data_IF_987299571182
#
_entry.id   IF_987299571182
#
_cell.length_a   1.000
_cell.length_b   1.000
_cell.length_c   1.000
_cell.angle_alpha   90.00
_cell.angle_beta   90.00
_cell.angle_gamma   90.00
#
_symmetry.space_group_name_H-M   'P 1'
#
loop_
_entity.id
_entity.type
_entity.pdbx_description
1 polymer ?
#
# COMPACT_ATOMS: atom_id res chain seq x y z
N UNK A 1 13.09 -10.21 -17.44
CA UNK A 1 11.81 -9.58 -17.46
C UNK A 1 11.27 -8.83 -17.29
N UNK A 2 9.95 -8.19 -18.34
CA UNK A 2 9.69 -7.15 -18.49
C UNK A 2 8.20 -6.40 -17.22
N UNK A 3 8.59 -5.79 -16.61
CA UNK A 3 7.41 -5.68 -15.29
C UNK A 3 6.74 -4.93 -16.14
N UNK A 4 5.39 -5.58 -15.48
CA UNK A 4 3.79 -5.38 -16.21
C UNK A 4 3.50 -4.02 -15.91
N UNK A 5 3.26 -2.99 -17.08
CA UNK A 5 2.96 -1.31 -17.06
C UNK A 5 1.44 -1.38 -16.53
N UNK A 6 1.47 -1.47 -15.03
CA UNK A 6 0.18 -1.36 -14.30
C UNK A 6 -1.03 -0.17 -14.65
N UNK A 7 -0.57 0.64 -15.17
CA UNK A 7 -1.22 1.99 -15.62
C UNK A 7 -1.91 1.55 -16.87
N UNK A 8 -0.74 0.65 -18.08
CA UNK A 8 -1.43 0.16 -19.54
C UNK A 8 -2.45 -0.47 -18.61
N UNK A 9 -2.09 -1.57 -17.67
CA UNK A 9 -3.02 -3.26 -17.74
C UNK A 9 -3.82 -2.15 -16.95
N UNK A 10 -4.26 -1.45 -16.48
CA UNK A 10 -5.55 -0.79 -15.73
C UNK A 10 -6.56 0.12 -16.43
N UNK A 11 -6.08 0.46 -17.45
CA UNK A 11 -7.05 1.27 -18.85
C UNK A 11 -7.33 0.06 -19.84
N UNK A 12 -7.35 -1.18 -19.05
CA UNK A 12 -7.88 -2.26 -20.03
C UNK A 12 -9.55 -2.56 -19.54
N UNK A 13 -10.46 -2.69 -19.74
CA UNK A 13 -11.86 -3.55 -19.64
C UNK A 13 -11.66 -4.50 -18.54
N UNK A 14 -10.59 -5.04 -18.43
CA UNK A 14 -10.98 -6.71 -17.60
C UNK A 14 -10.46 -5.95 -16.74
N UNK A 15 -11.23 -6.76 -15.26
CA UNK A 15 -10.81 -6.07 -14.44
C UNK A 15 -8.98 -6.90 -13.69
N UNK A 16 -8.62 -6.21 -12.94
CA UNK A 16 -7.60 -6.55 -12.65
C UNK A 16 -7.29 -7.73 -10.99
N UNK A 17 -7.37 -8.43 -10.67
CA UNK A 17 -7.23 -9.43 -9.39
C UNK A 17 -5.34 -8.91 -8.94
N UNK A 18 -5.56 -8.47 -7.60
CA UNK A 18 -4.33 -7.89 -7.03
C UNK A 18 -4.48 -8.90 -5.53
N UNK A 19 -4.01 -10.28 -5.87
CA UNK A 19 -4.11 -10.50 -4.28
C UNK A 19 -3.63 -9.71 -3.48
N UNK A 20 -4.03 -10.22 -2.15
CA UNK A 20 -3.37 -9.58 -0.69
C UNK A 20 -2.01 -10.04 -0.37
N UNK A 21 -1.15 -9.99 -0.29
CA UNK A 21 0.31 -10.45 0.51
C UNK A 21 0.90 -9.32 1.40
N UNK A 22 1.54 -10.37 2.18
CA UNK A 22 2.21 -9.87 3.35
C UNK A 22 3.73 -10.12 3.46
N UNK A 23 4.46 -11.09 3.10
CA UNK A 23 5.75 -11.32 3.02
C UNK A 23 5.83 -11.57 1.01
N UNK A 24 7.26 -11.76 0.92
CA UNK A 24 8.55 -12.63 0.01
C UNK A 24 7.68 -13.88 -0.17
N UNK A 25 7.50 -14.76 0.05
CA UNK A 25 6.99 -15.96 0.30
C UNK A 25 5.69 -15.96 -0.27
N UNK A 26 4.64 -15.25 0.18
CA UNK A 26 3.18 -14.97 -0.37
C UNK A 26 3.43 -14.48 -1.72
N UNK A 27 3.81 -13.42 -1.85
CA UNK A 27 4.36 -12.89 -2.79
C UNK A 27 4.86 -13.55 -4.20
N UNK A 28 5.33 -14.38 -3.61
CA UNK A 28 6.10 -15.81 -5.08
C UNK A 28 4.98 -16.72 -5.37
N UNK A 29 4.48 -17.01 -4.45
CA UNK A 29 2.90 -17.75 -4.62
C UNK A 29 2.01 -17.34 -5.56
N UNK A 30 1.88 -16.12 -5.35
CA UNK A 30 0.48 -15.29 -5.96
C UNK A 30 1.59 -15.24 -7.34
N UNK A 31 2.87 -15.12 -7.47
CA UNK A 31 3.37 -14.81 -8.89
C UNK A 31 3.26 -15.88 -9.79
N UNK A 32 3.59 -17.31 -9.20
CA UNK A 32 3.30 -18.63 -9.82
C UNK A 32 2.21 -19.21 -9.87
N UNK A 33 1.28 -18.52 -9.14
CA UNK A 33 0.15 -18.62 -9.61
C UNK A 33 -0.30 -18.08 -10.89
N UNK A 34 0.07 -17.07 -11.58
CA UNK A 34 -0.19 -16.10 -12.19
C UNK A 34 -0.86 -14.81 -12.51
N UNK A 35 -0.79 -14.41 -11.14
CA UNK A 35 -1.36 -13.05 -10.99
C UNK A 35 -0.92 -12.04 -11.85
N UNK A 36 -1.04 -11.38 -12.28
CA UNK A 36 -0.91 -9.98 -13.10
C UNK A 36 0.02 -8.37 -11.98
N UNK A 37 -1.11 -8.77 -10.56
CA UNK A 37 -0.42 -7.60 -9.71
C UNK A 37 -0.55 -8.25 -8.66
N UNK A 38 -0.05 -7.39 -7.30
CA UNK A 38 0.05 -7.85 -5.76
C UNK A 38 -0.49 -6.98 -4.98
N UNK A 39 -1.34 -7.02 -4.09
CA UNK A 39 -1.46 -5.67 -3.35
C UNK A 39 -1.55 -6.08 -1.70
N UNK A 40 0.03 -5.16 -1.25
CA UNK A 40 0.61 -5.48 -0.10
C UNK A 40 -0.29 -4.73 1.16
N UNK A 41 -1.15 -4.90 2.01
CA UNK A 41 -2.41 -4.84 2.76
C UNK A 41 -1.62 -4.23 4.11
N UNK A 42 -2.11 -3.44 4.25
CA UNK A 42 -1.92 -2.67 6.07
C UNK A 42 -2.03 -3.58 7.22
N UNK A 43 -3.45 -4.21 6.84
CA UNK A 43 -3.77 -4.91 7.84
C UNK A 43 -2.65 -6.27 8.21
N UNK A 44 -2.63 -6.63 7.15
CA UNK A 44 -1.67 -8.01 7.23
C UNK A 44 -0.70 -7.99 7.85
N UNK A 45 0.00 -6.94 7.31
CA UNK A 45 1.39 -6.34 8.36
C UNK A 45 1.20 -6.08 9.82
N UNK A 46 -0.02 -5.92 9.98
CA UNK A 46 -0.43 -5.54 11.63
C UNK A 46 -0.26 -7.11 12.13
N UNK A 47 -1.23 -7.84 11.49
CA UNK A 47 -1.10 -9.64 11.95
C UNK A 47 -0.03 -10.27 11.82
N UNK A 48 1.16 -10.14 10.98
CA UNK A 48 1.91 -11.42 10.85
C UNK A 48 3.20 -10.44 11.34
N UNK A 49 3.54 -9.03 11.14
CA UNK A 49 4.42 -8.60 11.74
C UNK A 49 4.24 -8.17 13.24
N UNK A 50 3.28 -8.07 13.73
CA UNK A 50 3.32 -7.34 15.21
C UNK A 50 2.29 -8.17 16.15
N UNK A 51 1.40 -8.79 15.28
CA UNK A 51 0.50 -10.19 16.30
C UNK A 51 -0.54 -9.00 16.72
N UNK A 52 -0.66 -8.18 16.17
CA UNK A 52 -2.05 -7.23 16.08
C UNK A 52 -2.99 -6.82 15.32
N UNK A 53 -4.34 -6.02 15.89
CA UNK A 53 -5.25 -5.52 14.82
C UNK A 53 -4.61 -4.11 14.55
N UNK A 54 -5.13 -4.21 12.93
CA UNK A 54 -4.94 -3.56 12.45
C UNK A 54 -6.02 -2.12 13.03
N UNK A 55 -5.02 -1.36 13.92
CA UNK A 55 -5.58 0.09 14.17
C UNK A 55 -4.37 1.38 14.45
N UNK A 56 -3.68 0.94 13.27
CA UNK A 56 -3.03 2.54 13.13
C UNK A 56 -1.45 2.20 13.75
N UNK A 57 -1.47 0.99 14.28
CA UNK A 57 0.27 1.00 15.07
C UNK A 57 1.38 0.74 14.11
N UNK A 58 0.91 0.16 12.72
CA UNK A 58 2.19 -0.15 11.62
C UNK A 58 2.76 1.54 11.79
N UNK A 59 4.08 1.25 11.21
CA UNK A 59 4.81 2.49 10.97
C UNK A 59 5.27 2.28 9.33
N UNK A 60 5.44 3.86 9.04
CA UNK A 60 6.01 3.63 7.55
C UNK A 60 7.23 3.11 7.24
N UNK A 61 8.08 3.09 8.37
CA UNK A 61 8.91 2.06 8.05
C UNK A 61 8.86 0.47 7.96
N UNK A 62 8.42 0.16 9.23
CA UNK A 62 7.76 -1.16 8.85
C UNK A 62 7.44 -1.69 7.37
N UNK A 63 6.04 -1.08 6.59
CA UNK A 63 5.71 -1.25 5.63
C UNK A 63 6.85 -1.12 4.34
N UNK A 64 7.68 -0.11 4.55
CA UNK A 64 9.13 0.22 3.22
C UNK A 64 9.89 -1.04 3.37
N UNK A 65 10.10 -1.49 4.55
CA UNK A 65 10.83 -2.87 4.17
C UNK A 65 10.18 -3.94 4.49
N UNK A 66 8.72 -4.29 4.62
CA UNK A 66 8.52 -5.57 4.17
C UNK A 66 7.98 -5.54 2.26
N UNK A 67 7.89 -3.89 1.93
CA UNK A 67 7.78 -3.91 0.34
C UNK A 67 8.81 -4.11 -0.89
N UNK A 68 9.89 -3.46 0.07
CA UNK A 68 11.05 -3.82 -0.13
C UNK A 68 11.77 -5.34 -0.57
N UNK A 69 11.41 -6.09 0.59
CA UNK A 69 11.98 -7.57 0.26
C UNK A 69 10.92 -8.19 -0.36
N UNK A 70 9.93 -7.55 -1.27
CA UNK A 70 8.73 -8.47 -1.82
C UNK A 70 9.22 -7.95 -3.34
N UNK A 71 9.43 -6.54 -3.28
CA UNK A 71 9.87 -6.33 -4.67
C UNK A 71 10.95 -7.18 -5.00
N UNK A 72 11.85 -7.37 -4.17
CA UNK A 72 13.04 -7.58 -4.59
C UNK A 72 12.84 -9.36 -5.00
N UNK A 73 12.37 -9.76 -4.09
CA UNK A 73 11.38 -11.05 -4.86
C UNK A 73 10.77 -11.53 -6.05
N UNK A 74 10.10 -10.56 -6.18
CA UNK A 74 9.55 -10.87 -7.39
C UNK A 74 9.67 -9.82 -8.39
N UNK A 75 8.82 -9.77 -9.91
CA UNK A 75 8.69 -9.16 -10.77
C UNK A 75 7.47 -8.34 -10.92
N UNK A 76 5.83 -8.53 -10.41
CA UNK A 76 4.95 -7.80 -10.01
C UNK A 76 5.09 -6.85 -9.43
N UNK A 77 4.01 -5.86 -10.53
CA UNK A 77 3.91 -4.52 -9.48
C UNK A 77 2.76 -4.71 -8.22
N UNK A 78 3.17 -4.03 -7.78
CA UNK A 78 3.00 -3.81 -5.92
C UNK A 78 2.04 -2.46 -5.71
N UNK A 79 0.73 -3.04 -5.46
CA UNK A 79 -0.28 -1.64 -5.14
C UNK A 79 0.47 -1.88 -3.52
N UNK A 80 0.94 -0.64 -3.03
CA UNK A 80 1.30 -0.74 -1.38
C UNK A 80 0.05 0.43 -0.36
N UNK A 81 -0.85 -0.29 0.53
CA UNK A 81 -1.46 0.49 1.23
C UNK A 81 -0.56 1.51 2.12
N UNK A 82 -0.94 2.63 1.86
CA UNK A 82 -0.23 4.05 2.66
C UNK A 82 -0.83 4.42 3.40
N UNK A 83 -1.75 3.81 4.53
CA UNK A 83 -2.83 4.59 5.41
C UNK A 83 -3.00 5.78 4.82
N UNK A 84 -2.85 6.46 5.91
CA UNK A 84 -3.35 8.08 5.76
C UNK A 84 -2.08 9.04 5.11
N UNK A 85 -1.09 7.74 5.02
CA UNK A 85 0.56 8.78 4.46
C UNK A 85 1.57 9.03 6.07
N UNK A 86 1.16 8.27 7.16
CA UNK A 86 1.53 8.25 8.65
C UNK A 86 2.25 9.46 8.64
N UNK A 87 0.98 10.84 8.54
CA UNK A 87 1.17 12.01 9.21
C UNK A 87 0.82 13.00 8.36
N UNK A 88 1.39 14.14 8.69
CA UNK A 88 0.59 15.58 7.60
C UNK A 88 1.44 15.05 6.17
N UNK A 89 0.98 15.87 5.35
CA UNK A 89 1.36 16.42 3.98
C UNK A 89 3.21 16.43 3.70
N UNK A 90 3.92 16.77 4.36
CA UNK A 90 5.48 16.76 4.74
C UNK A 90 5.50 15.04 4.69
N UNK A 91 4.94 14.30 5.72
CA UNK A 91 4.88 12.24 5.83
C UNK A 91 4.85 12.13 4.48
N UNK A 92 3.76 12.41 3.93
CA UNK A 92 2.81 12.05 2.76
C UNK A 92 3.84 11.99 1.97
N UNK A 93 4.28 12.96 1.29
CA UNK A 93 5.72 13.27 0.44
C UNK A 93 6.69 12.19 0.73
N UNK A 94 7.38 11.46 2.07
CA UNK A 94 8.35 11.02 2.61
C UNK A 94 8.23 9.53 2.07
N UNK A 95 6.72 9.53 2.44
CA UNK A 95 6.30 7.95 2.28
C UNK A 95 5.96 7.83 0.84
N UNK A 96 5.55 8.22 -0.11
CA UNK A 96 5.29 8.41 -1.26
C UNK A 96 6.74 7.98 -2.44
N UNK A 97 7.81 8.97 -1.79
CA UNK A 97 8.82 8.68 -2.09
C UNK A 97 10.16 7.31 -1.72
N UNK A 98 9.55 7.04 -0.30
CA UNK A 98 10.18 6.12 0.12
C UNK A 98 9.33 4.88 -0.54
N UNK A 99 8.11 4.50 -0.80
CA UNK A 99 7.79 3.56 -1.49
C UNK A 99 7.69 3.14 -2.83
N UNK A 100 8.21 4.15 -3.48
CA UNK A 100 8.57 4.35 -4.38
C UNK A 100 10.44 3.29 -4.85
N UNK A 101 11.11 3.97 -3.98
CA UNK A 101 12.07 3.81 -4.38
C UNK A 101 11.85 1.92 -3.35
N UNK A 102 11.29 1.42 -2.98
CA UNK A 102 11.36 0.20 -2.14
C UNK A 102 10.17 -0.58 -3.66
N UNK A 103 10.12 0.32 -4.29
CA UNK A 103 9.47 -0.75 -5.83
C UNK A 103 8.09 -0.39 -5.82
N UNK A 104 7.27 -0.29 -5.14
CA UNK A 104 5.64 0.09 -5.48
C UNK A 104 5.80 0.47 -6.60
N UNK A 105 4.29 -0.10 -7.20
CA UNK A 105 3.93 0.24 -8.34
C UNK A 105 2.25 1.67 -8.67
N UNK A 106 2.22 1.19 -7.17
CA UNK A 106 0.58 2.06 -6.55
C UNK A 106 1.05 2.21 -5.57
N UNK A 107 0.23 3.46 -4.97
CA UNK A 107 0.34 4.24 -3.48
C UNK A 107 -1.37 3.97 -3.53
N UNK A 108 -1.99 3.46 -2.58
CA UNK A 108 -3.59 3.78 -1.97
C UNK A 108 -3.08 4.44 -0.75
N UNK A 109 -3.74 5.49 -0.33
CA UNK A 109 -3.83 6.47 0.59
C UNK A 109 -5.48 6.63 0.96
N UNK A 110 -5.67 6.60 2.03
CA UNK A 110 -7.27 6.77 2.91
C UNK A 110 -7.33 8.32 3.66
N UNK A 111 -8.51 8.73 3.55
CA UNK A 111 -9.00 10.02 4.22
C UNK A 111 -9.31 9.96 5.50
N UNK A 112 -9.06 8.44 6.59
CA UNK A 112 -9.13 8.77 8.20
C UNK A 112 -8.93 9.65 8.79
N UNK A 113 -9.03 10.22 9.56
CA UNK A 113 -8.40 10.77 10.74
C UNK A 113 -6.87 9.45 11.54
N UNK A 114 -6.39 10.42 11.60
CA UNK A 114 -4.87 10.00 12.36
C UNK A 114 -4.92 9.58 13.61
N UNK A 115 -4.76 8.79 14.77
CA UNK A 115 -4.39 7.28 14.17
C UNK A 115 -5.48 6.77 13.28
N UNK A 116 -5.26 6.02 11.90
CA UNK A 116 -6.52 5.33 11.65
C UNK A 116 -6.98 4.07 12.29
N UNK A 117 -8.18 3.49 11.68
CA UNK A 117 -8.88 1.96 12.30
C UNK A 117 -8.83 1.04 10.96
N UNK A 118 -8.73 -0.20 11.31
CA UNK A 118 -9.69 -0.65 10.14
C UNK A 118 -10.75 -0.57 9.69
N UNK A 119 -10.57 -0.27 7.80
CA UNK A 119 -12.17 -0.52 7.38
C UNK A 119 -13.17 -0.88 7.72
N UNK A 120 -13.35 -1.98 8.04
CA UNK A 120 -13.99 -2.95 8.69
C UNK A 120 -14.76 -2.88 9.82
N UNK A 121 -14.27 -1.96 11.43
CA UNK A 121 -14.49 -1.55 12.19
C UNK A 121 -15.13 -0.37 12.26
N UNK A 122 -16.47 -0.50 13.35
CA UNK A 122 -16.85 0.64 13.87
C UNK A 122 -16.35 1.97 14.48
N UNK A 123 -16.62 3.14 14.66
CA UNK A 123 -16.46 4.09 14.92
C UNK A 123 -14.97 4.81 13.76
N UNK A 124 -14.78 4.89 12.73
CA UNK A 124 -14.47 5.77 11.73
C UNK A 124 -14.61 6.83 11.66
N UNK A 125 -13.79 8.16 11.90
CA UNK A 125 -13.78 8.89 11.26
C UNK A 125 -12.93 10.27 9.67
N UNK A 126 -13.33 10.42 9.22
CA UNK A 126 -12.51 11.28 7.80
C UNK A 126 -12.74 12.61 8.08
N UNK A 127 -11.31 12.90 7.47
CA UNK A 127 -10.84 14.04 7.56
C UNK A 127 -11.86 15.06 6.28
N UNK A 128 -11.78 16.39 6.31
CA UNK A 128 -12.27 17.49 5.59
C UNK A 128 -11.96 17.10 3.99
N UNK A 129 -12.62 16.82 3.14
CA UNK A 129 -11.92 16.33 1.59
C UNK A 129 -10.91 17.67 0.85
N UNK A 130 -10.72 18.83 1.51
CA UNK A 130 -9.61 19.92 1.50
C UNK A 130 -8.90 19.34 1.91
N UNK A 131 -8.24 18.84 2.75
CA UNK A 131 -7.69 17.98 3.61
C UNK A 131 -6.67 16.84 2.98
N UNK A 132 -7.61 15.82 2.06
CA UNK A 132 -7.34 14.64 1.70
C UNK A 132 -6.90 15.21 0.66
N UNK A 133 -7.64 15.96 -0.27
CA UNK A 133 -6.96 16.76 -1.53
C UNK A 133 -5.45 17.21 -1.40
N UNK A 134 -5.46 18.12 0.09
CA UNK A 134 -4.06 18.67 0.29
C UNK A 134 -2.76 17.68 0.32
N UNK A 135 -3.09 16.55 0.66
CA UNK A 135 -2.31 14.74 1.11
C UNK A 135 -1.95 14.38 -0.32
N UNK A 136 -3.61 14.37 -1.29
CA UNK A 136 -2.77 13.92 -2.85
C UNK A 136 -2.29 15.02 -3.61
N UNK A 137 -2.20 16.45 -2.89
CA UNK A 137 -1.15 17.15 -3.82
C UNK A 137 -0.07 16.97 -3.23
N UNK A 138 0.34 16.82 -2.20
CA UNK A 138 1.80 16.84 -1.56
C UNK A 138 2.39 14.48 -2.18
N UNK A 139 1.34 13.71 -2.40
CA UNK A 139 1.26 12.99 -2.97
C UNK A 139 1.93 12.76 -4.21
N UNK A 140 1.76 14.20 -5.20
CA UNK A 140 2.03 14.12 -6.46
C UNK A 140 2.91 14.89 -6.81
N UNK A 141 3.65 15.34 -5.58
CA UNK A 141 4.75 16.16 -6.16
C UNK A 141 6.21 15.85 -6.10
#
# INVERSE_FOLDING_TARGET
MTSTDLKARLAQPRALLAPGVYDALSALVAEQAGFEALYLSGASIAYTRLGRSDVGLTTYSEVADTLARITERVSLPVIVDGDTGFGNALNVMRTVRGFERAGAAMVQLEDQTFPKRCGHLDGKAVVPAADMVGKLKAALD
#
